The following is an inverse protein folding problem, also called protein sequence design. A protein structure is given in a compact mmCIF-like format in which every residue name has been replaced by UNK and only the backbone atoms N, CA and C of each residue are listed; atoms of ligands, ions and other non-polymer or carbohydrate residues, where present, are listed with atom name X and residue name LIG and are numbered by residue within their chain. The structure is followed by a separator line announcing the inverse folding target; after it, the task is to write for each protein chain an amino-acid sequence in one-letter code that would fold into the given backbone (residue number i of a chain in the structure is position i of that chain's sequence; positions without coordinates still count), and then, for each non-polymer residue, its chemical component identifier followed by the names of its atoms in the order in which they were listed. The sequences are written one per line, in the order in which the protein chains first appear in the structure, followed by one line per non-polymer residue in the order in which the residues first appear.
data_IF_890204279422
#
_entry.id   IF_890204279422
#
_cell.length_a   1.000
_cell.length_b   1.000
_cell.length_c   1.000
_cell.angle_alpha   90.00
_cell.angle_beta   90.00
_cell.angle_gamma   90.00
#
_symmetry.space_group_name_H-M   'P 1'
#
loop_
_entity.id
_entity.type
_entity.pdbx_description
1 polymer ?
#
# COMPACT_ATOMS: atom_id res chain seq x y z
N UNK A 1 -51.22 -30.26 57.90
CA UNK A 1 -50.54 -31.29 56.59
C UNK A 1 -50.32 -30.34 55.12
N UNK A 2 -50.61 -29.26 55.36
CA UNK A 2 -50.11 -28.53 54.24
C UNK A 2 -48.83 -27.64 53.80
N UNK A 3 -47.82 -27.77 55.31
CA UNK A 3 -47.15 -26.59 55.55
C UNK A 3 -45.36 -27.97 55.37
N UNK A 4 -45.89 -29.27 55.35
CA UNK A 4 -44.99 -30.22 55.12
C UNK A 4 -44.13 -30.31 53.88
N UNK A 5 -45.45 -30.41 52.79
CA UNK A 5 -45.48 -30.86 51.57
C UNK A 5 -44.83 -29.65 50.81
N UNK A 6 -44.86 -28.05 51.67
CA UNK A 6 -44.24 -26.94 51.13
C UNK A 6 -43.10 -27.19 51.57
N UNK A 7 -42.03 -27.24 52.47
CA UNK A 7 -41.04 -27.50 52.58
C UNK A 7 -40.12 -28.33 51.97
N UNK A 8 -40.84 -29.79 51.63
CA UNK A 8 -40.35 -30.57 50.76
C UNK A 8 -40.21 -30.35 49.46
N UNK A 9 -40.76 -29.63 48.85
CA UNK A 9 -41.43 -29.19 47.39
C UNK A 9 -39.94 -28.05 47.37
N UNK A 10 -39.73 -26.81 48.26
CA UNK A 10 -39.20 -26.06 48.17
C UNK A 10 -37.31 -26.76 48.00
N UNK A 11 -37.16 -27.52 49.36
CA UNK A 11 -35.89 -28.56 49.09
C UNK A 11 -35.40 -29.14 47.82
N UNK A 12 -36.56 -29.77 47.29
CA UNK A 12 -36.22 -30.72 45.99
C UNK A 12 -35.69 -29.51 44.65
N UNK A 13 -36.97 -28.03 44.59
CA UNK A 13 -36.33 -27.16 43.78
C UNK A 13 -35.21 -26.20 43.98
N UNK A 14 -34.56 -26.50 45.23
CA UNK A 14 -33.28 -25.49 45.55
C UNK A 14 -32.21 -26.35 45.32
N UNK A 15 -32.38 -28.52 45.42
CA UNK A 15 -31.46 -29.35 45.09
C UNK A 15 -31.38 -29.29 43.43
N UNK A 16 -31.81 -28.86 42.74
CA UNK A 16 -32.25 -29.12 41.54
C UNK A 16 -31.78 -27.97 40.90
N UNK A 17 -32.34 -26.41 41.33
CA UNK A 17 -31.96 -25.12 40.98
C UNK A 17 -30.47 -24.82 40.55
N UNK A 18 -29.94 -25.43 41.88
CA UNK A 18 -28.80 -24.62 42.27
C UNK A 18 -27.36 -25.54 41.20
N UNK A 19 -27.54 -26.72 41.24
CA UNK A 19 -26.62 -27.09 40.25
C UNK A 19 -27.03 -26.32 38.94
N UNK A 20 -27.66 -26.25 38.76
CA UNK A 20 -28.31 -25.63 37.24
C UNK A 20 -27.87 -24.17 37.02
N UNK A 21 -28.13 -23.51 37.86
CA UNK A 21 -27.78 -22.08 38.17
C UNK A 21 -25.73 -22.23 38.11
N UNK A 22 -24.86 -23.18 39.10
CA UNK A 22 -23.75 -23.14 38.80
C UNK A 22 -23.08 -23.48 37.42
N UNK A 23 -24.05 -24.92 36.87
CA UNK A 23 -23.82 -24.85 35.23
C UNK A 23 -23.44 -23.67 34.38
N UNK A 24 -24.91 -22.92 34.82
CA UNK A 24 -24.37 -21.82 33.66
C UNK A 24 -23.85 -20.88 33.48
N UNK A 25 -22.96 -20.50 35.23
CA UNK A 25 -22.14 -19.68 35.42
C UNK A 25 -20.90 -20.05 34.95
N UNK A 26 -20.80 -21.22 35.01
CA UNK A 26 -19.49 -22.14 34.43
C UNK A 26 -19.34 -21.79 33.30
N UNK A 27 -20.60 -22.27 32.53
CA UNK A 27 -20.68 -21.96 31.15
C UNK A 27 -20.32 -20.71 30.44
N UNK A 28 -21.00 -19.37 31.36
CA UNK A 28 -20.38 -18.61 30.73
C UNK A 28 -19.72 -17.41 31.18
N UNK A 29 -18.96 -18.05 32.43
CA UNK A 29 -17.14 -17.94 32.46
C UNK A 29 -16.38 -18.28 31.43
N UNK A 30 -16.91 -19.76 31.41
CA UNK A 30 -16.28 -19.83 29.68
C UNK A 30 -16.29 -19.45 28.31
N UNK A 31 -17.68 -19.06 28.27
CA UNK A 31 -17.60 -18.82 26.86
C UNK A 31 -16.90 -16.74 27.25
N UNK A 32 -17.07 -16.17 28.05
CA UNK A 32 -15.74 -15.20 28.31
C UNK A 32 -14.84 -15.66 28.18
N UNK A 33 -14.27 -15.58 28.76
CA UNK A 33 -12.38 -16.55 28.71
C UNK A 33 -12.68 -16.70 27.21
N UNK A 34 -12.76 -17.64 26.67
CA UNK A 34 -12.45 -17.97 25.73
C UNK A 34 -13.03 -16.92 24.24
N UNK A 35 -13.73 -16.49 24.21
CA UNK A 35 -13.96 -15.08 23.36
C UNK A 35 -13.06 -14.16 23.98
N UNK A 36 -12.58 -13.86 25.00
CA UNK A 36 -11.50 -12.96 25.32
C UNK A 36 -10.28 -13.25 24.50
N UNK A 37 -9.50 -14.70 24.95
CA UNK A 37 -8.35 -15.46 24.26
C UNK A 37 -8.82 -15.52 23.01
N UNK A 38 -9.61 -16.16 22.41
CA UNK A 38 -10.05 -15.73 20.98
C UNK A 38 -9.47 -14.64 20.29
N UNK A 39 -10.31 -13.25 20.65
CA UNK A 39 -9.96 -11.86 19.77
C UNK A 39 -8.65 -11.58 20.29
N UNK A 40 -7.84 -11.89 21.16
CA UNK A 40 -6.43 -11.71 21.47
C UNK A 40 -5.68 -12.74 20.51
N UNK A 41 -5.66 -14.11 20.30
CA UNK A 41 -5.42 -14.79 19.47
C UNK A 41 -5.13 -14.20 17.63
N UNK A 42 -6.62 -13.97 17.57
CA UNK A 42 -6.89 -13.41 16.16
C UNK A 42 -5.99 -11.91 16.12
N UNK A 43 -5.99 -11.05 16.88
CA UNK A 43 -5.18 -9.76 17.25
C UNK A 43 -4.19 -9.92 16.86
N UNK A 44 -2.78 -11.14 17.45
CA UNK A 44 -1.85 -11.52 17.23
C UNK A 44 -1.55 -12.12 16.20
N UNK A 45 -2.37 -12.97 15.79
CA UNK A 45 -1.89 -13.98 14.03
C UNK A 45 -2.01 -12.71 13.48
N UNK A 46 -2.89 -11.80 13.56
CA UNK A 46 -3.22 -10.52 12.10
C UNK A 46 -1.71 -9.74 12.17
N UNK A 47 -1.54 -9.32 13.71
CA UNK A 47 -0.50 -8.53 13.33
C UNK A 47 0.88 -9.21 13.10
N UNK A 48 1.16 -10.35 13.40
CA UNK A 48 2.36 -11.25 13.17
C UNK A 48 2.30 -11.66 11.28
N UNK A 49 1.11 -11.46 10.81
CA UNK A 49 0.85 -12.05 9.31
C UNK A 49 0.99 -10.73 8.68
N UNK A 50 0.49 -9.34 9.54
CA UNK A 50 1.06 -8.26 8.76
C UNK A 50 2.55 -7.55 8.75
N UNK A 51 2.94 -8.05 9.71
CA UNK A 51 4.55 -7.81 9.76
C UNK A 51 5.23 -8.61 8.49
N UNK A 52 5.19 -10.15 8.43
CA UNK A 52 5.42 -10.75 7.40
C UNK A 52 5.18 -10.15 6.42
N UNK A 53 3.74 -9.51 5.77
CA UNK A 53 3.52 -8.79 4.91
C UNK A 53 4.58 -7.72 4.42
N UNK A 54 4.37 -6.87 5.38
CA UNK A 54 5.27 -5.62 5.41
C UNK A 54 6.65 -6.04 4.92
N UNK A 55 7.16 -7.02 5.88
CA UNK A 55 8.32 -7.48 4.98
C UNK A 55 8.82 -8.16 4.25
N UNK A 56 7.92 -8.47 3.83
CA UNK A 56 7.98 -9.31 1.89
C UNK A 56 8.24 -7.88 0.95
N UNK A 57 7.26 -7.25 1.15
CA UNK A 57 6.78 -5.92 0.61
C UNK A 57 8.22 -4.42 0.37
N UNK A 58 8.60 -4.74 1.31
CA UNK A 58 10.02 -4.11 1.67
C UNK A 58 10.97 -4.40 0.99
N UNK A 59 11.21 -6.04 1.12
CA UNK A 59 12.22 -6.66 0.54
C UNK A 59 12.15 -6.78 -1.40
N UNK A 60 10.77 -6.71 -1.35
CA UNK A 60 10.55 -6.53 -2.75
C UNK A 60 11.17 -5.43 -3.06
N UNK A 61 10.37 -3.92 -2.81
CA UNK A 61 10.84 -2.81 -3.06
C UNK A 61 12.06 -2.43 -3.11
N UNK A 62 13.19 -3.32 -2.14
CA UNK A 62 14.29 -3.27 -2.16
C UNK A 62 15.17 -3.47 -3.16
N UNK A 63 14.81 -5.15 -3.30
CA UNK A 63 15.29 -5.48 -5.01
C UNK A 63 15.11 -4.24 -6.22
N UNK A 64 13.55 -4.01 -6.40
CA UNK A 64 13.28 -2.80 -7.33
C UNK A 64 14.45 -1.92 -7.58
N UNK A 65 14.58 -1.24 -5.73
CA UNK A 65 15.70 0.07 -5.61
C UNK A 65 16.91 -0.70 -6.09
N UNK A 66 17.42 -1.70 -6.01
CA UNK A 66 18.68 -2.31 -7.03
C UNK A 66 18.81 -2.06 -8.03
N UNK A 67 17.55 -2.84 -8.78
CA UNK A 67 18.05 -2.76 -10.41
C UNK A 67 18.12 -1.01 -10.69
N UNK A 68 17.18 -0.36 -9.98
CA UNK A 68 17.00 0.74 -10.42
C UNK A 68 18.23 1.76 -10.34
N UNK A 69 19.30 1.27 -8.88
CA UNK A 69 20.43 1.98 -8.58
C UNK A 69 21.76 0.92 -9.69
N UNK A 70 21.64 0.37 -10.35
CA UNK A 70 22.00 -0.54 -11.36
C UNK A 70 21.89 0.32 -12.40
N UNK A 71 20.73 1.20 -13.06
CA UNK A 71 20.70 1.91 -14.08
C UNK A 71 21.47 3.42 -13.58
N UNK A 72 21.59 3.37 -12.47
CA UNK A 72 21.98 5.15 -12.45
C UNK A 72 23.59 4.70 -13.14
N UNK A 73 24.53 3.85 -13.35
CA UNK A 73 25.92 3.38 -13.55
C UNK A 73 25.62 3.21 -15.56
N UNK A 74 24.08 2.99 -15.83
CA UNK A 74 24.65 2.78 -17.17
C UNK A 74 24.29 4.01 -18.24
N UNK A 75 26.10 4.50 -18.83
CA UNK A 75 25.96 5.77 -19.24
C UNK A 75 25.17 5.72 -20.61
N UNK A 76 25.02 4.27 -21.44
CA UNK A 76 24.26 4.83 -22.52
C UNK A 76 22.80 4.85 -22.33
N UNK A 77 22.07 4.18 -21.50
CA UNK A 77 20.47 4.37 -20.66
C UNK A 77 20.84 6.46 -20.80
N UNK A 78 21.48 6.44 -20.09
CA UNK A 78 20.96 8.42 -19.67
C UNK A 78 21.67 9.50 -20.95
N UNK A 79 22.96 8.83 -21.49
CA UNK A 79 23.29 9.57 -22.44
C UNK A 79 21.85 9.34 -23.69
N UNK A 80 21.43 8.67 -23.71
CA UNK A 80 19.98 8.45 -24.63
C UNK A 80 19.05 9.34 -24.25
N UNK A 81 18.57 9.11 -22.60
CA UNK A 81 17.47 9.98 -22.32
C UNK A 81 17.86 11.62 -22.66
N UNK A 82 19.15 11.92 -22.08
CA UNK A 82 19.46 13.26 -21.80
C UNK A 82 19.63 14.16 -23.61
N UNK A 83 19.38 12.91 -24.33
CA UNK A 83 20.05 13.50 -25.69
C UNK A 83 20.84 13.64 -26.40
N UNK A 84 21.74 12.94 -26.19
CA UNK A 84 23.05 12.98 -26.26
C UNK A 84 23.34 11.62 -27.54
N UNK A 85 22.48 10.44 -27.35
CA UNK A 85 22.42 9.50 -28.08
C UNK A 85 20.68 9.74 -28.78
N UNK A 86 20.43 9.54 -30.34
CA UNK A 86 19.16 10.08 -30.50
C UNK A 86 19.05 9.27 -31.93
N UNK A 87 19.80 7.91 -31.88
CA UNK A 87 19.61 7.03 -33.15
C UNK A 87 17.92 6.35 -32.33
N UNK A 88 17.24 5.25 -33.35
CA UNK A 88 16.14 4.48 -32.95
C UNK A 88 16.83 3.21 -32.05
N UNK A 89 17.84 2.70 -32.15
CA UNK A 89 18.37 1.70 -32.02
C UNK A 89 19.09 2.10 -30.34
N UNK A 90 19.27 3.17 -29.87
CA UNK A 90 19.30 3.89 -28.31
C UNK A 90 18.27 3.90 -27.63
N UNK A 91 17.04 4.54 -28.49
CA UNK A 91 15.76 4.74 -28.12
C UNK A 91 15.22 3.37 -27.41
N UNK A 92 15.26 2.78 -28.19
CA UNK A 92 14.52 1.07 -28.30
C UNK A 92 15.52 0.18 -26.80
N UNK A 93 16.49 0.87 -26.90
CA UNK A 93 17.86 -0.04 -25.82
C UNK A 93 16.97 0.57 -24.50
N UNK A 94 16.28 2.35 -24.33
CA UNK A 94 16.20 2.42 -22.80
C UNK A 94 14.55 1.96 -22.88
N UNK A 95 13.46 1.89 -23.77
CA UNK A 95 12.48 1.30 -23.75
C UNK A 95 12.65 -0.42 -23.29
N UNK A 96 13.62 -0.91 -24.03
CA UNK A 96 13.56 -2.48 -23.27
C UNK A 96 14.09 -2.96 -22.32
N UNK A 97 15.18 -1.62 -21.39
CA UNK A 97 15.35 -1.58 -20.32
C UNK A 97 14.36 -1.86 -19.12
N UNK A 98 13.36 -0.48 -19.49
CA UNK A 98 12.51 -0.59 -18.83
C UNK A 98 10.83 -0.91 -18.55
N UNK A 99 10.77 -2.08 -19.84
CA UNK A 99 10.02 -3.19 -20.27
C UNK A 99 10.77 -3.97 -19.31
N UNK A 100 11.68 -4.31 -19.06
CA UNK A 100 12.81 -5.59 -18.42
C UNK A 100 11.96 -5.49 -16.85
N UNK A 101 12.13 -3.94 -16.25
CA UNK A 101 11.89 -3.44 -15.06
C UNK A 101 10.82 -3.55 -14.35
N UNK A 102 9.60 -3.43 -15.33
CA UNK A 102 8.38 -3.64 -15.50
C UNK A 102 8.06 -4.61 -15.34
N UNK A 103 8.29 -5.18 -15.94
CA UNK A 103 8.25 -7.19 -16.38
C UNK A 103 8.54 -7.96 -15.13
N UNK A 104 9.69 -7.54 -14.08
CA UNK A 104 10.07 -8.16 -12.97
C UNK A 104 9.23 -8.88 -11.95
N UNK A 105 7.86 -7.63 -12.12
CA UNK A 105 7.18 -7.91 -10.96
C UNK A 105 5.72 -7.26 -10.94
N UNK A 106 4.87 -7.89 -11.29
CA UNK A 106 3.34 -7.75 -11.08
C UNK A 106 3.14 -6.45 -10.30
N UNK A 107 3.97 -5.91 -9.23
CA UNK A 107 4.10 -4.69 -8.34
C UNK A 107 3.89 -3.60 -9.02
N UNK A 108 4.74 -3.49 -10.25
CA UNK A 108 4.98 -1.96 -11.05
C UNK A 108 3.78 -2.02 -12.09
N UNK A 109 2.90 -1.29 -11.46
CA UNK A 109 2.43 -1.03 -12.54
C UNK A 109 2.76 -0.11 -13.98
N UNK A 110 3.88 0.65 -14.01
CA UNK A 110 3.96 1.74 -15.03
C UNK A 110 5.86 2.37 -14.18
N UNK A 111 6.51 2.55 -15.52
CA UNK A 111 7.61 3.07 -15.08
C UNK A 111 7.95 4.37 -16.17
N UNK A 112 8.53 5.42 -15.87
CA UNK A 112 8.69 6.42 -16.83
C UNK A 112 9.56 7.12 -16.12
N UNK A 113 10.47 8.08 -17.16
CA UNK A 113 10.98 8.85 -17.06
C UNK A 113 11.13 9.79 -17.21
N UNK A 114 10.99 11.24 -16.39
CA UNK A 114 11.09 12.28 -16.63
C UNK A 114 12.43 13.28 -17.30
N UNK A 115 12.66 13.69 -17.97
CA UNK A 115 13.72 14.46 -18.26
C UNK A 115 13.32 15.60 -18.17
N UNK A 116 14.05 16.78 -17.56
CA UNK A 116 13.55 18.04 -17.00
C UNK A 116 14.02 19.02 -18.48
N UNK A 117 14.78 19.10 -18.88
CA UNK A 117 15.39 20.11 -19.91
C UNK A 117 14.85 19.64 -21.48
N UNK A 118 14.49 18.51 -21.48
CA UNK A 118 14.11 18.50 -22.80
C UNK A 118 12.15 18.31 -22.84
N UNK A 119 11.99 18.32 -21.54
CA UNK A 119 10.83 18.06 -21.23
C UNK A 119 9.83 17.06 -21.70
N UNK A 120 10.84 15.90 -21.98
CA UNK A 120 10.52 14.36 -22.35
C UNK A 120 10.13 13.08 -21.61
N UNK A 121 9.35 12.50 -21.64
CA UNK A 121 8.44 11.56 -20.93
C UNK A 121 9.22 10.01 -21.43
N UNK A 122 10.16 9.16 -21.12
CA UNK A 122 10.69 7.64 -21.52
C UNK A 122 9.56 7.20 -20.52
N UNK A 123 9.06 6.21 -21.61
CA UNK A 123 8.40 5.10 -20.68
C UNK A 123 8.74 3.82 -21.64
N UNK A 124 8.24 2.69 -21.63
CA UNK A 124 8.16 1.01 -21.59
C UNK A 124 8.15 1.08 -23.40
N UNK A 125 7.12 1.93 -23.89
CA UNK A 125 6.49 2.01 -24.99
C UNK A 125 6.75 3.00 -25.99
N UNK A 126 6.66 3.89 -25.59
CA UNK A 126 6.67 5.30 -26.52
C UNK A 126 7.54 6.73 -25.20
N UNK A 127 7.50 8.05 -26.14
CA UNK A 127 8.30 8.88 -25.50
C UNK A 127 7.12 9.89 -26.04
N UNK A 128 6.65 10.64 -25.11
CA UNK A 128 5.56 11.86 -25.04
C UNK A 128 6.66 12.85 -24.40
N UNK A 129 5.73 14.35 -24.61
CA UNK A 129 6.07 15.38 -23.93
C UNK A 129 5.30 15.54 -22.57
N UNK A 130 5.90 16.12 -21.89
CA UNK A 130 5.85 16.20 -20.32
C UNK A 130 4.57 16.31 -19.90
N UNK A 131 4.10 17.58 -20.56
CA UNK A 131 2.45 18.24 -20.34
C UNK A 131 1.45 16.95 -21.05
N UNK A 132 1.87 16.42 -22.24
CA UNK A 132 1.00 15.16 -22.72
C UNK A 132 0.61 13.89 -21.85
N UNK A 133 2.04 13.51 -21.45
CA UNK A 133 1.86 12.08 -20.87
C UNK A 133 1.08 12.71 -19.08
N UNK A 134 1.48 13.39 -18.36
CA UNK A 134 1.00 13.86 -16.91
C UNK A 134 -0.47 14.38 -17.19
N UNK A 135 -0.43 15.11 -18.07
CA UNK A 135 -2.11 16.02 -18.01
C UNK A 135 -2.97 14.81 -18.80
N UNK A 136 -2.84 14.09 -19.75
CA UNK A 136 -3.75 12.92 -20.78
C UNK A 136 -3.04 11.61 -20.72
N UNK A 137 -2.11 11.22 -21.03
CA UNK A 137 -1.64 9.81 -20.88
C UNK A 137 -1.55 9.25 -19.30
N UNK A 138 -1.54 9.45 -18.17
CA UNK A 138 -1.36 9.63 -16.39
C UNK A 138 -1.25 10.39 -16.02
N UNK A 139 -2.80 10.67 -16.14
CA UNK A 139 -2.84 12.25 -15.16
C UNK A 139 -3.51 11.83 -13.60
N UNK A 140 -1.89 12.45 -12.77
CA UNK A 140 -2.69 12.37 -11.37
C UNK A 140 -3.20 13.20 -10.59
N UNK A 141 -4.29 12.66 -9.56
CA UNK A 141 -5.04 13.51 -9.68
C UNK A 141 -4.83 14.45 -8.24
N UNK A 142 -3.22 14.26 -7.62
CA UNK A 142 -2.71 14.89 -6.47
C UNK A 142 -1.44 15.24 -6.93
N UNK A 143 -1.06 15.04 -8.20
CA UNK A 143 0.55 15.31 -9.32
C UNK A 143 0.29 15.18 -10.23
N UNK A 144 -0.38 17.29 -10.33
CA UNK A 144 -0.30 17.60 -11.81
C UNK A 144 1.20 17.71 -12.71
N UNK A 145 1.15 18.41 -13.35
CA UNK A 145 2.41 18.34 -14.00
C UNK A 145 3.16 19.26 -13.71
N UNK A 146 2.84 20.57 -13.13
CA UNK A 146 3.24 21.79 -12.41
C UNK A 146 4.28 20.80 -11.13
N UNK A 147 3.74 19.81 -10.74
CA UNK A 147 4.09 19.31 -9.18
C UNK A 147 5.86 18.74 -9.81
N UNK A 148 5.36 17.51 -10.94
CA UNK A 148 6.45 17.17 -11.54
C UNK A 148 7.65 18.30 -12.24
N UNK A 149 7.18 19.30 -12.80
CA UNK A 149 8.30 19.86 -13.45
C UNK A 149 8.90 21.02 -11.97
N UNK A 150 8.15 21.19 -11.22
CA UNK A 150 9.35 21.99 -9.71
C UNK A 150 9.44 21.03 -8.96
N UNK A 151 9.51 19.31 -8.98
CA UNK A 151 9.74 18.61 -8.24
C UNK A 151 11.57 18.87 -7.46
N UNK A 152 11.35 18.91 -6.31
CA UNK A 152 13.06 19.13 -5.74
C UNK A 152 13.21 17.71 -4.96
N UNK A 153 13.88 16.69 -5.13
CA UNK A 153 14.25 15.81 -5.07
C UNK A 153 14.82 15.92 -3.73
N UNK A 154 13.83 15.33 -2.32
CA UNK A 154 15.20 15.19 -1.08
C UNK A 154 15.94 14.79 -1.15
N UNK A 155 17.01 14.70 -0.07
CA UNK A 155 18.53 14.20 -0.16
C UNK A 155 18.85 12.66 -0.61
N UNK A 156 17.63 12.14 -0.71
CA UNK A 156 17.50 10.43 -0.52
C UNK A 156 17.30 10.51 -1.88
N UNK A 157 18.07 8.97 -2.11
CA UNK A 157 18.44 8.44 -3.64
C UNK A 157 16.40 7.93 -4.18
N UNK A 158 15.82 7.86 -2.93
CA UNK A 158 14.29 7.08 -3.42
C UNK A 158 13.50 8.15 -2.57
N UNK A 159 12.54 8.59 -2.87
CA UNK A 159 11.14 9.02 -2.42
C UNK A 159 10.18 8.51 -2.72
N UNK A 160 9.09 7.68 -1.68
CA UNK A 160 7.40 7.23 -1.43
C UNK A 160 6.79 8.01 -1.48
N UNK A 161 5.64 8.40 -2.67
CA UNK A 161 5.28 9.82 -2.58
C UNK A 161 3.92 9.40 -2.08
N UNK A 162 2.83 9.89 -1.16
CA UNK A 162 1.16 9.47 -1.05
C UNK A 162 0.76 8.34 -2.09
N UNK A 163 -0.25 7.83 -1.68
CA UNK A 163 -1.23 6.97 -2.61
C UNK A 163 -1.88 8.45 -2.99
N UNK A 164 -2.10 7.83 -4.99
CA UNK A 164 -2.88 9.02 -5.64
C UNK A 164 -3.27 7.75 -6.69
N UNK A 165 -4.60 8.54 -6.77
CA UNK A 165 -5.16 7.55 -8.24
C UNK A 165 -5.08 8.73 -9.24
N UNK A 166 -4.97 7.59 -10.63
CA UNK A 166 -4.40 8.08 -11.73
C UNK A 166 -5.84 7.63 -13.07
N UNK A 167 -5.69 8.79 -13.57
CA UNK A 167 -6.63 7.97 -14.85
C UNK A 167 -5.67 8.27 -16.01
N UNK A 168 -5.73 6.80 -16.32
CA UNK A 168 -4.79 7.04 -17.67
C UNK A 168 -5.45 6.76 -18.95
N UNK A 169 -5.06 7.78 -19.43
CA UNK A 169 -6.09 7.94 -21.27
C UNK A 169 -6.92 8.49 -21.11
N UNK A 170 -7.44 9.10 -19.77
CA UNK A 170 -8.71 9.94 -19.73
C UNK A 170 -9.96 8.59 -19.19
N UNK A 171 -10.18 7.53 -19.31
CA UNK A 171 -11.07 6.53 -18.94
C UNK A 171 -10.29 5.70 -17.57
N UNK A 172 -9.82 4.96 -17.51
CA UNK A 172 -9.25 4.24 -16.39
C UNK A 172 -8.85 4.60 -15.12
N UNK A 173 -8.98 4.46 -13.87
CA UNK A 173 -9.24 5.31 -13.19
C UNK A 173 -8.30 3.78 -12.24
N UNK A 174 -6.92 3.99 -11.86
CA UNK A 174 -5.98 3.46 -11.17
C UNK A 174 -5.62 3.71 -9.98
N UNK A 175 -4.99 3.12 -8.85
CA UNK A 175 -5.06 3.47 -7.73
C UNK A 175 -3.45 3.05 -7.69
N UNK A 176 -2.58 4.01 -6.82
CA UNK A 176 -1.12 4.02 -7.00
C UNK A 176 -0.68 4.60 -5.90
N UNK A 177 1.31 4.14 -6.04
CA UNK A 177 2.27 4.66 -4.84
C UNK A 177 3.14 5.25 -6.00
N UNK A 178 3.35 6.36 -6.21
CA UNK A 178 4.31 6.73 -6.68
C UNK A 178 5.59 6.75 -6.14
N UNK A 179 6.94 6.12 -6.38
CA UNK A 179 8.15 5.88 -6.46
C UNK A 179 8.70 6.66 -7.04
N UNK A 180 9.52 7.46 -6.52
CA UNK A 180 10.27 8.37 -7.73
C UNK A 180 11.83 8.46 -7.33
N UNK A 181 12.73 8.12 -8.20
CA UNK A 181 14.02 8.22 -7.73
C UNK A 181 15.16 9.41 -8.35
N UNK A 182 15.88 9.50 -7.84
CA UNK A 182 17.12 10.33 -8.09
C UNK A 182 18.23 9.76 -8.46
N UNK A 183 18.99 10.04 -9.60
CA UNK A 183 20.04 10.03 -9.71
C UNK A 183 21.19 11.15 -8.21
N UNK A 184 21.88 10.43 -7.95
CA UNK A 184 22.62 10.99 -6.83
C UNK A 184 23.61 12.11 -7.51
N UNK A 185 24.43 12.19 -8.41
CA UNK A 185 25.04 13.04 -9.10
C UNK A 185 24.44 13.82 -9.87
N UNK A 186 23.26 13.88 -10.04
CA UNK A 186 22.52 15.07 -10.94
C UNK A 186 22.56 16.00 -10.11
N UNK A 187 23.79 17.03 -9.96
CA UNK A 187 23.31 17.99 -9.15
C UNK A 187 22.29 18.91 -9.54
N UNK A 188 21.64 19.07 -10.96
CA UNK A 188 20.58 19.42 -11.27
C UNK A 188 19.19 18.83 -11.68
N UNK A 189 19.11 17.55 -10.64
CA UNK A 189 17.87 17.15 -11.20
C UNK A 189 17.12 16.92 -12.57
N UNK A 190 18.11 16.77 -13.44
CA UNK A 190 17.64 16.78 -14.59
C UNK A 190 16.55 15.65 -15.24
N UNK A 191 16.79 14.61 -14.42
CA UNK A 191 16.13 13.19 -14.91
C UNK A 191 15.68 12.47 -13.28
N UNK A 192 14.34 12.49 -13.54
CA UNK A 192 13.69 11.52 -12.33
C UNK A 192 13.02 9.94 -13.03
N UNK A 193 13.25 8.88 -12.60
CA UNK A 193 12.66 8.20 -12.56
C UNK A 193 11.28 7.52 -11.65
N UNK A 194 10.75 7.63 -12.64
CA UNK A 194 8.88 7.41 -11.63
C UNK A 194 8.24 6.16 -11.99
N UNK A 195 8.15 5.42 -10.94
CA UNK A 195 7.63 4.06 -11.00
C UNK A 195 6.52 4.38 -9.95
N UNK A 196 5.78 3.43 -10.36
CA UNK A 196 4.10 3.44 -10.18
C UNK A 196 3.92 1.94 -9.48
N UNK A 197 3.80 2.13 -8.28
CA UNK A 197 3.41 0.68 -7.71
C UNK A 197 1.62 0.41 -7.65
N UNK A 198 1.26 -0.50 -8.04
CA UNK A 198 -0.16 -0.76 -8.02
C UNK A 198 -0.75 -1.35 -6.62
N UNK A 199 -1.73 -0.52 -6.29
CA UNK A 199 -2.09 -0.58 -5.11
C UNK A 199 -2.86 -1.89 -4.82
N UNK A 200 -4.02 -2.24 -5.78
CA UNK A 200 -4.78 -3.23 -5.72
C UNK A 200 -4.00 -4.67 -5.68
N UNK A 201 -2.57 -4.45 -6.60
CA UNK A 201 -1.90 -5.76 -6.43
C UNK A 201 -1.52 -5.60 -4.90
N UNK A 202 -0.81 -4.81 -4.33
CA UNK A 202 -0.72 -5.32 -3.00
C UNK A 202 -1.60 -5.43 -2.13
N UNK A 203 -2.67 -5.15 -2.30
CA UNK A 203 -4.02 -5.30 -1.33
C UNK A 203 -3.91 -7.02 -1.53
N UNK A 204 -3.92 -7.53 -3.19
CA UNK A 204 -4.28 -8.64 -3.78
C UNK A 204 -3.51 -9.69 -2.77
N UNK A 205 -1.96 -9.05 -2.95
CA UNK A 205 -1.01 -10.27 -1.93
C UNK A 205 -1.46 -9.83 -0.66
N UNK A 206 -2.24 -9.47 0.09
CA UNK A 206 -2.42 -9.46 1.64
C UNK A 206 -3.74 -10.24 1.55
N UNK A 207 -4.33 -10.99 0.77
CA UNK A 207 -5.62 -11.79 0.71
C UNK A 207 -5.06 -13.19 0.74
N UNK A 208 -3.45 -13.10 0.85
CA UNK A 208 -3.12 -14.40 0.69
C UNK A 208 -2.60 -15.09 2.13
N UNK A 209 -2.65 -13.73 2.71
CA UNK A 209 -2.12 -13.67 4.57
C UNK A 209 -3.10 -13.86 5.12
N UNK A 210 -4.48 -13.08 4.83
CA UNK A 210 -5.18 -13.04 6.06
C UNK A 210 -5.81 -14.10 6.64
N UNK A 211 -5.59 -14.28 8.10
CA UNK A 211 -6.08 -14.67 9.23
C UNK A 211 -7.55 -15.48 8.97
N UNK A 212 -8.44 -14.83 8.54
CA UNK A 212 -10.23 -14.81 8.26
C UNK A 212 -11.12 -14.12 7.04
N UNK A 213 -11.83 -15.02 7.05
CA UNK A 213 -12.54 -14.40 5.38
C UNK A 213 -13.22 -13.01 5.35
N UNK A 214 -13.37 -13.08 6.88
CA UNK A 214 -13.87 -11.27 7.33
C UNK A 214 -12.97 -10.12 7.08
N UNK A 215 -11.48 -10.42 7.16
CA UNK A 215 -10.39 -9.52 7.08
C UNK A 215 -10.36 -8.55 6.04
N UNK A 216 -10.19 -7.75 6.20
CA UNK A 216 -9.86 -6.87 4.70
C UNK A 216 -8.76 -5.64 4.97
N UNK A 217 -8.22 -5.95 4.09
CA UNK A 217 -6.88 -4.74 4.33
C UNK A 217 -6.98 -3.00 3.52
N UNK A 218 -6.44 -2.46 3.92
CA UNK A 218 -6.74 -0.76 3.60
C UNK A 218 -5.24 -0.51 3.77
N UNK A 219 -4.84 0.57 2.73
CA UNK A 219 -3.85 1.22 2.63
C UNK A 219 -4.48 3.09 2.98
N UNK A 220 -4.23 3.65 4.13
CA UNK A 220 -4.19 4.84 4.36
C UNK A 220 -2.95 6.08 3.98
N UNK A 221 -3.75 7.20 3.36
CA UNK A 221 -3.17 8.20 3.31
C UNK A 221 -3.96 9.23 3.91
N UNK A 222 -2.99 9.37 5.59
CA UNK A 222 -3.41 10.44 6.48
C UNK A 222 -3.45 11.72 5.91
N UNK A 223 -2.76 12.28 5.21
CA UNK A 223 -2.10 13.53 4.27
C UNK A 223 -3.36 14.13 3.53
N UNK A 224 -4.10 13.56 2.69
CA UNK A 224 -5.12 13.42 2.28
C UNK A 224 -6.49 12.72 2.47
N UNK A 225 -6.67 12.54 3.70
CA UNK A 225 -7.44 11.25 4.12
C UNK A 225 -8.50 10.46 3.13
N UNK A 226 -7.47 10.11 2.75
CA UNK A 226 -7.70 8.84 1.67
C UNK A 226 -7.55 7.53 2.06
N UNK A 227 -8.78 6.63 1.97
CA UNK A 227 -8.57 5.25 2.14
C UNK A 227 -8.49 4.01 1.46
N UNK A 228 -8.04 3.75 0.62
CA UNK A 228 -7.61 2.99 -0.57
C UNK A 228 -8.00 1.38 -0.30
N UNK A 229 -8.99 0.32 -0.98
CA UNK A 229 -9.15 -0.84 -0.52
C UNK A 229 -8.80 -1.60 -1.90
N UNK A 230 -9.62 -2.69 -2.26
CA UNK A 230 -9.25 -2.68 -3.20
C UNK A 230 -10.21 -2.23 -4.63
N UNK A 231 -10.07 -1.82 -5.64
CA UNK A 231 -10.89 -1.32 -6.25
C UNK A 231 -11.76 -0.33 -6.12
N UNK A 232 -11.20 0.53 -4.83
CA UNK A 232 -12.23 1.59 -4.40
C UNK A 232 -11.13 2.71 -3.85
N UNK A 233 -11.52 3.60 -3.12
CA UNK A 233 -10.71 4.71 -2.42
C UNK A 233 -12.30 5.67 -1.86
N UNK A 234 -11.71 5.47 -0.59
CA UNK A 234 -13.08 6.17 0.30
C UNK A 234 -12.78 7.43 1.36
N UNK A 235 -13.35 8.23 1.67
CA UNK A 235 -13.00 8.65 2.38
C UNK A 235 -12.40 8.57 3.86
N UNK A 236 -11.40 8.69 4.46
CA UNK A 236 -11.00 8.14 5.80
C UNK A 236 -11.87 9.64 6.88
N UNK A 237 -12.72 8.65 7.35
CA UNK A 237 -13.70 9.48 8.38
C UNK A 237 -13.25 9.63 9.66
N UNK A 238 -13.56 10.72 10.68
CA UNK A 238 -13.28 11.12 11.75
C UNK A 238 -12.75 10.16 13.03
N UNK A 239 -13.23 9.51 13.24
CA UNK A 239 -13.06 8.31 14.12
C UNK A 239 -12.22 7.12 13.82
N UNK A 240 -12.00 6.95 12.57
CA UNK A 240 -10.57 6.44 12.21
C UNK A 240 -9.65 6.85 12.31
N UNK A 241 -9.46 8.05 11.36
CA UNK A 241 -8.17 9.11 11.55
C UNK A 241 -7.96 8.90 12.71
N UNK A 242 -8.35 9.55 14.06
CA UNK A 242 -8.02 9.88 15.08
C UNK A 242 -7.45 8.66 16.17
N UNK A 243 -7.51 7.67 15.53
CA UNK A 243 -7.01 6.13 15.74
C UNK A 243 -5.60 5.68 15.19
N UNK A 244 -5.43 6.37 14.13
CA UNK A 244 -4.43 6.13 13.00
C UNK A 244 -3.47 7.05 13.53
N UNK A 245 -3.73 8.26 13.50
CA UNK A 245 -2.84 9.35 14.17
C UNK A 245 -2.05 8.85 15.83
N UNK A 246 -3.08 8.39 16.80
CA UNK A 246 -3.05 8.13 18.03
C UNK A 246 -1.91 6.85 17.67
N UNK A 247 -2.44 5.70 16.97
CA UNK A 247 -0.95 4.99 16.93
C UNK A 247 0.24 5.25 16.13
N UNK A 248 -0.01 6.31 15.39
CA UNK A 248 1.12 6.43 14.91
C UNK A 248 1.94 7.42 15.58
N UNK A 249 1.51 8.13 16.40
CA UNK A 249 2.49 8.88 17.30
C UNK A 249 3.05 7.91 18.25
N UNK A 250 2.21 7.01 18.74
CA UNK A 250 3.04 6.20 19.88
C UNK A 250 3.97 4.75 18.94
N UNK A 251 4.18 5.26 17.91
CA UNK A 251 5.41 4.36 16.99
C UNK A 251 6.51 5.23 16.84
N UNK A 252 6.46 6.61 17.13
CA UNK A 252 7.50 7.44 17.00
C UNK A 252 8.08 7.89 17.88
N UNK A 253 7.81 6.84 19.70
CA UNK A 253 8.36 7.37 20.85
C UNK A 253 8.93 5.82 21.16
#
# INVERSE_FOLDING_TARGET
MNNLKSHSFIRLMSLISLPAIFSCLILFSSFFIYNSNYKETIKNNSTITLEHFCRHQDETTQNISLSISALSEDKRFFDTVEGVLTETADITYVQKILRKIKLNTALIDSIAIFEKTSQSVYTNNNIYTADEYFSTRFNYENYNYEFWADYKAPLSEKTILPPSIVTENGENKKYIIPVVFTRINDKHLKNIIIMNLDINYIISQYDNYKVSDGSSFYLANTRTKQLFGKDKCEELTGELYEQLEENTSNLKN
#
